data_IF_962208015139
#
_entry.id   IF_962208015139
#
_cell.length_a   1.000
_cell.length_b   1.000
_cell.length_c   1.000
_cell.angle_alpha   90.00
_cell.angle_beta   90.00
_cell.angle_gamma   90.00
#
_symmetry.space_group_name_H-M   'P 1'
#
loop_
_entity.id
_entity.type
_entity.pdbx_description
1 polymer ?
#
# COMPACT_ATOMS: atom_id res chain seq x y z
N UNK A 1 1.60 17.39 11.87
CA UNK A 1 2.61 16.00 12.15
C UNK A 1 3.52 16.27 10.71
N UNK A 2 3.65 15.89 9.23
CA UNK A 2 4.24 15.99 8.82
C UNK A 2 5.87 16.92 9.40
N UNK A 3 5.83 18.50 9.44
CA UNK A 3 6.56 19.21 9.67
C UNK A 3 7.48 19.12 11.14
N UNK A 4 6.53 17.99 12.37
CA UNK A 4 7.38 18.29 12.95
C UNK A 4 8.56 17.00 12.78
N UNK A 5 8.29 16.22 11.73
CA UNK A 5 9.34 15.46 11.83
C UNK A 5 9.09 14.33 12.74
N UNK A 6 7.84 13.80 12.82
CA UNK A 6 7.80 12.42 14.00
C UNK A 6 7.14 11.49 13.42
N UNK A 7 6.47 12.08 11.49
CA UNK A 7 5.97 10.69 11.22
C UNK A 7 7.10 9.71 10.34
N UNK A 8 7.03 8.57 10.91
CA UNK A 8 7.74 7.45 10.33
C UNK A 8 7.16 7.43 8.90
N UNK A 9 5.64 6.89 8.77
CA UNK A 9 4.95 6.52 7.47
C UNK A 9 3.61 7.12 7.63
N UNK A 10 2.40 5.98 6.62
CA UNK A 10 1.11 6.51 6.85
C UNK A 10 0.51 4.95 6.03
N UNK A 11 -0.34 4.98 7.25
CA UNK A 11 -1.24 3.66 6.49
C UNK A 11 -2.27 4.11 5.86
N UNK A 12 -2.67 3.57 4.83
CA UNK A 12 -4.41 3.77 4.03
C UNK A 12 -5.06 2.50 4.31
N UNK A 13 -6.47 2.51 3.85
CA UNK A 13 -7.47 1.50 4.21
C UNK A 13 -8.24 2.14 2.73
N UNK A 14 -8.95 0.99 2.17
CA UNK A 14 -9.90 1.59 0.78
C UNK A 14 -10.94 2.13 1.14
N UNK A 15 -11.48 1.68 2.89
CA UNK A 15 -13.09 2.18 3.39
C UNK A 15 -12.80 3.70 3.93
N UNK A 16 -11.50 4.06 4.03
CA UNK A 16 -11.26 5.69 4.73
C UNK A 16 -11.24 6.20 3.65
N UNK A 17 -10.39 5.91 2.17
CA UNK A 17 -10.35 6.73 1.41
C UNK A 17 -11.71 7.19 0.83
N UNK A 18 -12.39 6.04 0.79
CA UNK A 18 -14.01 6.08 -0.26
C UNK A 18 -15.33 7.14 0.49
N UNK A 19 -14.47 7.32 1.89
CA UNK A 19 -15.30 8.39 2.68
C UNK A 19 -14.68 9.52 2.13
N UNK A 20 -14.23 9.58 1.24
CA UNK A 20 -13.44 11.37 0.65
C UNK A 20 -13.75 11.73 -0.78
N UNK A 21 -14.36 10.47 -1.36
CA UNK A 21 -14.82 9.91 -2.30
C UNK A 21 -13.93 10.09 -3.97
N UNK A 22 -12.90 9.99 -3.34
CA UNK A 22 -11.61 10.56 -4.14
C UNK A 22 -10.99 8.54 -4.76
N UNK A 23 -10.28 8.44 -5.53
CA UNK A 23 -9.79 7.05 -6.05
C UNK A 23 -8.83 6.97 -5.17
N UNK A 24 -8.79 5.41 -5.06
CA UNK A 24 -7.98 4.99 -4.22
C UNK A 24 -6.24 5.28 -4.09
N UNK A 25 -6.19 5.17 -5.55
CA UNK A 25 -4.41 5.37 -6.18
C UNK A 25 -4.26 6.84 -6.28
N UNK A 26 -5.13 7.58 -6.59
CA UNK A 26 -5.02 9.25 -6.50
C UNK A 26 -4.21 9.60 -4.96
N UNK A 27 -5.46 9.37 -4.25
CA UNK A 27 -4.69 8.99 -2.68
C UNK A 27 -3.70 9.05 -2.32
N UNK A 28 -3.48 7.63 -2.81
CA UNK A 28 -2.14 7.02 -2.20
C UNK A 28 -1.36 7.90 -2.56
N UNK A 29 -1.19 8.59 -4.00
CA UNK A 29 -0.36 9.47 -4.81
C UNK A 29 0.17 10.67 -4.22
N UNK A 30 -1.05 11.20 -4.02
CA UNK A 30 -1.20 12.90 -2.96
C UNK A 30 -0.53 12.31 -1.73
N UNK A 31 -0.50 11.79 -0.90
CA UNK A 31 0.15 11.05 0.15
C UNK A 31 1.82 11.13 -0.44
N UNK A 32 2.11 10.36 -0.51
CA UNK A 32 3.53 10.09 -1.42
C UNK A 32 4.04 11.64 -1.50
N UNK A 33 3.03 12.09 -2.38
CA UNK A 33 4.06 13.78 -2.83
C UNK A 33 3.94 14.64 -1.28
N UNK A 34 2.94 14.81 -0.36
CA UNK A 34 3.15 15.46 0.54
C UNK A 34 3.69 15.02 1.92
N UNK A 35 4.10 13.87 1.62
CA UNK A 35 5.23 13.29 2.63
C UNK A 35 6.27 12.48 2.30
N UNK A 36 7.22 13.45 1.36
CA UNK A 36 8.06 12.66 0.72
C UNK A 36 9.49 12.02 1.55
N UNK A 37 9.79 12.46 2.65
CA UNK A 37 10.53 12.09 3.72
C UNK A 37 10.08 10.74 4.38
N UNK A 38 8.92 10.50 4.58
CA UNK A 38 8.60 9.29 5.18
C UNK A 38 9.39 7.52 4.50
N UNK A 39 9.04 6.65 5.19
CA UNK A 39 9.68 5.40 4.67
C UNK A 39 8.73 4.18 4.22
N UNK A 40 7.18 4.82 4.72
CA UNK A 40 6.29 3.98 4.05
C UNK A 40 5.17 4.42 3.96
N UNK A 41 4.34 4.24 2.87
CA UNK A 41 3.14 4.95 2.96
C UNK A 41 2.09 3.33 2.17
N UNK A 42 1.85 2.69 3.63
CA UNK A 42 1.08 1.34 3.36
C UNK A 42 -0.38 1.32 2.41
N UNK A 43 -0.18 0.91 1.38
CA UNK A 43 -1.40 0.90 0.17
C UNK A 43 -2.23 -0.79 0.49
N UNK A 44 -3.47 -0.85 0.67
CA UNK A 44 -4.05 -2.21 0.89
C UNK A 44 -4.36 -2.53 -0.51
N UNK A 45 -4.31 -4.26 -0.07
CA UNK A 45 -5.39 -4.81 -1.35
C UNK A 45 -6.74 -4.75 -1.07
N UNK A 46 -7.59 -4.62 -1.91
CA UNK A 46 -8.70 -4.31 -1.71
C UNK A 46 -9.42 -5.71 -1.43
N UNK A 47 -10.34 -5.58 -0.23
CA UNK A 47 -11.06 -7.26 0.54
C UNK A 47 -11.52 -7.89 -0.76
N UNK A 48 -12.17 -8.40 -1.95
CA UNK A 48 -12.53 -8.86 -2.82
C UNK A 48 -11.64 -9.65 -3.15
N UNK A 49 -9.90 -9.36 -3.15
CA UNK A 49 -8.66 -9.88 -3.31
C UNK A 49 -9.22 -11.21 -2.48
N UNK A 50 -9.52 -12.41 -2.63
CA UNK A 50 -9.34 -13.74 -1.86
C UNK A 50 -8.08 -14.49 -2.02
N UNK A 51 -7.59 -14.53 -3.58
CA UNK A 51 -6.55 -15.40 -4.25
C UNK A 51 -5.31 -14.50 -3.77
N UNK A 52 -4.13 -15.15 -4.09
CA UNK A 52 -2.91 -14.82 -3.87
C UNK A 52 -2.55 -14.48 -5.02
N UNK A 53 -3.10 -14.45 -6.32
CA UNK A 53 -2.79 -14.15 -7.75
C UNK A 53 -3.84 -12.89 -7.88
N UNK A 54 -4.61 -12.53 -7.26
CA UNK A 54 -5.65 -11.41 -6.84
C UNK A 54 -5.10 -10.31 -6.48
N UNK A 55 -4.79 -10.36 -5.12
CA UNK A 55 -3.72 -9.99 -4.52
C UNK A 55 -2.56 -9.13 -5.01
N UNK A 56 -1.74 -10.23 -5.79
CA UNK A 56 -0.42 -9.90 -6.55
C UNK A 56 -0.51 -9.19 -7.28
N UNK A 57 -1.49 -9.09 -8.45
CA UNK A 57 -2.14 -8.44 -9.42
C UNK A 57 -2.72 -7.05 -8.99
N UNK A 58 -3.30 -7.07 -8.26
CA UNK A 58 -3.30 -5.76 -7.36
C UNK A 58 -2.33 -4.66 -6.71
N UNK A 59 -1.29 -5.59 -6.04
CA UNK A 59 -0.16 -4.95 -5.50
C UNK A 59 0.48 -4.81 -6.85
N UNK A 60 0.86 -5.44 -7.65
CA UNK A 60 1.36 -4.93 -9.12
C UNK A 60 1.41 -3.31 -9.79
N UNK A 61 -0.21 -3.17 -9.56
CA UNK A 61 -0.84 -2.00 -9.69
C UNK A 61 -0.41 -0.96 -8.64
N UNK A 62 -0.63 -0.88 -7.54
CA UNK A 62 -0.25 -0.71 -6.07
C UNK A 62 1.04 -0.13 -6.64
N UNK A 63 1.91 -0.77 -6.78
CA UNK A 63 3.84 -0.41 -7.14
C UNK A 63 3.99 0.71 -7.84
N UNK A 64 3.06 0.57 -9.07
CA UNK A 64 3.36 1.69 -10.18
C UNK A 64 2.81 3.26 -9.82
N UNK A 65 2.01 3.51 -8.68
CA UNK A 65 1.92 4.77 -7.97
C UNK A 65 2.97 5.54 -7.60
N UNK A 66 2.48 6.60 -8.00
CA UNK A 66 3.78 7.56 -8.12
C UNK A 66 5.42 7.44 -8.74
N UNK A 67 4.89 6.88 -10.39
CA UNK A 67 6.01 6.02 -10.78
C UNK A 67 6.86 5.22 -9.97
N UNK A 68 6.44 4.71 -9.46
CA UNK A 68 6.86 3.37 -8.77
C UNK A 68 7.63 3.92 -7.55
N UNK A 69 7.55 4.85 -6.79
CA UNK A 69 7.61 5.00 -5.59
C UNK A 69 8.35 3.84 -4.49
N UNK A 70 8.99 4.12 -4.03
CA UNK A 70 9.60 3.18 -3.11
C UNK A 70 9.37 3.12 -2.00
N UNK A 71 8.80 3.98 -1.39
CA UNK A 71 7.55 4.08 -0.45
C UNK A 71 6.74 3.40 -0.79
N UNK A 72 5.83 3.34 -1.33
CA UNK A 72 4.20 2.27 -1.46
C UNK A 72 5.04 0.76 -0.91
N UNK A 73 4.15 0.51 0.21
CA UNK A 73 4.31 -0.80 0.93
C UNK A 73 2.91 -1.31 0.86
N UNK A 74 2.97 -2.61 0.25
CA UNK A 74 1.57 -3.28 0.12
C UNK A 74 1.21 -3.81 1.27
N UNK A 75 -0.13 -3.41 1.45
CA UNK A 75 -0.80 -4.33 3.25
C UNK A 75 -1.63 -5.28 2.92
N UNK A 76 -1.66 -6.38 3.46
CA UNK A 76 -2.06 -7.65 2.88
C UNK A 76 -2.63 -8.36 4.01
N UNK A 77 -3.68 -9.02 4.44
CA UNK A 77 -4.76 -9.19 5.06
C UNK A 77 -3.91 -10.29 5.73
N UNK A 78 -3.63 -10.49 6.86
CA UNK A 78 -3.48 -12.19 7.59
C UNK A 78 -4.06 -13.57 7.58
N UNK A 79 -3.88 -13.71 5.52
CA UNK A 79 -4.56 -15.44 5.58
C UNK A 79 -3.65 -15.92 4.80
N UNK A 80 -4.05 -17.10 4.50
CA UNK A 80 -2.61 -17.87 3.88
C UNK A 80 -2.62 -17.74 2.42
N UNK A 81 -3.39 -17.35 1.38
CA UNK A 81 -3.13 -15.93 0.90
C UNK A 81 -2.81 -14.85 0.61
N UNK A 82 -2.99 -14.17 1.72
CA UNK A 82 -1.93 -12.79 1.96
C UNK A 82 -0.71 -13.60 2.00
N UNK A 83 -0.47 -14.43 2.77
CA UNK A 83 1.05 -14.57 3.32
C UNK A 83 1.67 -15.18 2.33
N UNK A 84 1.04 -16.17 1.28
CA UNK A 84 1.74 -16.39 -0.32
C UNK A 84 1.90 -15.46 -0.99
N UNK A 85 0.77 -13.76 -0.96
CA UNK A 85 1.22 -13.35 -1.79
C UNK A 85 2.63 -12.32 -1.11
N UNK A 86 2.32 -12.38 0.37
CA UNK A 86 3.43 -11.52 1.06
C UNK A 86 5.01 -12.06 0.52
N UNK A 87 4.99 -13.22 0.48
CA UNK A 87 6.22 -13.95 0.42
C UNK A 87 6.77 -13.92 -1.19
N UNK A 88 5.69 -13.73 -2.48
CA UNK A 88 6.19 -13.85 -3.25
C UNK A 88 6.81 -11.99 -3.77
N UNK A 89 5.92 -11.31 -3.06
CA UNK A 89 6.25 -9.64 -3.38
C UNK A 89 7.79 -9.04 -2.57
N UNK A 90 7.91 -10.20 -1.45
CA UNK A 90 8.94 -9.46 -0.75
C UNK A 90 10.50 -10.49 -1.32
N UNK A 91 10.38 -11.62 -2.41
CA UNK A 91 11.42 -12.26 -2.88
C UNK A 91 10.88 -11.43 -4.17
N UNK A 92 10.88 -10.42 -4.58
CA UNK A 92 10.96 -9.52 -5.74
C UNK A 92 11.46 -7.95 -4.84
N UNK A 93 11.44 -7.60 -3.44
CA UNK A 93 11.93 -6.68 -2.68
C UNK A 93 10.91 -5.46 -3.00
N UNK A 94 9.84 -6.11 -2.95
CA UNK A 94 8.58 -4.68 -2.71
C UNK A 94 8.24 -4.80 -1.28
N UNK A 95 8.39 -3.99 -0.23
CA UNK A 95 7.94 -3.68 0.93
C UNK A 95 6.45 -4.26 1.57
N UNK A 96 6.10 -4.82 2.35
CA UNK A 96 5.17 -5.78 2.50
C UNK A 96 4.61 -4.93 4.02
N UNK A 97 2.77 -5.14 4.43
CA UNK A 97 2.78 -4.88 5.88
C UNK A 97 1.70 -6.11 5.65
N UNK A 98 1.92 -6.95 6.59
CA UNK A 98 1.11 -7.75 7.19
C UNK A 98 -0.19 -7.33 7.83
N UNK A 99 -1.48 -7.28 7.52
CA UNK A 99 -2.70 -6.81 8.83
C UNK A 99 -4.08 -7.73 9.01
#
# INVERSE_FOLDING_TARGET
AYKLGVLAGVTTNPSLVAKEGIKFEDRIAEICQAVPKVESVSAEVTPDAVTAEEMIAQAEELIKINGGDEKVTIKLPMTLAGLEACRYLTEKGVKTNVT
#
